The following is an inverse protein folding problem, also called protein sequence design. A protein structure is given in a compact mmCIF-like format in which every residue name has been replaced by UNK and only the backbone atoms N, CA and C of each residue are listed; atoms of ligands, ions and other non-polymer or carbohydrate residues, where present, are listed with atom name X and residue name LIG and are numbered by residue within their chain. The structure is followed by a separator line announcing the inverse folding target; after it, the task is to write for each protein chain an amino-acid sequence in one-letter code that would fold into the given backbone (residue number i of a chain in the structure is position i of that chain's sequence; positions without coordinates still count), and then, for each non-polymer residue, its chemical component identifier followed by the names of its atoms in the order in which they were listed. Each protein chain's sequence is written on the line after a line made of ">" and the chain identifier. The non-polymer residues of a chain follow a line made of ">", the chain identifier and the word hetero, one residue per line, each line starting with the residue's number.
data_IF_330923232409
#
_entry.id   IF_330923232409
#
_cell.length_a   1.000
_cell.length_b   1.000
_cell.length_c   1.000
_cell.angle_alpha   90.00
_cell.angle_beta   90.00
_cell.angle_gamma   90.00
#
_symmetry.space_group_name_H-M   'P 1'
#
loop_
_entity.id
_entity.type
_entity.pdbx_description
1 polymer ?
#
# COMPACT_ATOMS: atom_id res chain seq x y z
N UNK A 1 -14.07 -4.89 4.97
CA UNK A 1 -15.38 -3.99 4.67
C UNK A 1 -15.98 -5.29 4.86
N UNK A 2 -17.70 -5.00 5.29
CA UNK A 2 -18.75 -5.97 5.47
C UNK A 2 -19.75 -6.26 4.35
N UNK A 3 -19.89 -4.78 3.72
CA UNK A 3 -20.71 -4.42 2.77
C UNK A 3 -20.71 -2.93 2.07
N UNK A 4 -21.20 -2.63 0.76
CA UNK A 4 -21.33 -1.30 0.55
C UNK A 4 -22.64 -0.84 0.09
N UNK A 5 -23.04 -0.03 0.00
CA UNK A 5 -24.18 0.46 -0.94
C UNK A 5 -23.62 1.45 -2.07
N UNK A 6 -24.10 1.02 -3.56
CA UNK A 6 -23.07 1.68 -4.48
C UNK A 6 -24.33 2.00 -5.71
N UNK A 7 -23.84 3.19 -6.48
CA UNK A 7 -24.74 3.56 -8.05
C UNK A 7 -23.74 2.82 -9.04
N UNK A 8 -24.54 1.73 -9.71
CA UNK A 8 -24.17 1.15 -10.84
C UNK A 8 -24.14 2.56 -11.66
N UNK A 9 -23.62 2.37 -13.42
CA UNK A 9 -23.66 3.12 -14.41
C UNK A 9 -24.81 3.43 -15.04
N UNK A 10 -26.08 2.65 -14.77
CA UNK A 10 -27.19 2.84 -14.55
C UNK A 10 -27.91 3.98 -14.08
N UNK A 11 -27.36 4.50 -13.33
CA UNK A 11 -27.90 4.94 -11.25
C UNK A 11 -28.41 3.99 -10.33
N UNK A 12 -28.92 3.00 -11.05
CA UNK A 12 -29.30 1.95 -9.61
C UNK A 12 -28.51 1.69 -8.48
N UNK A 13 -29.24 1.94 -7.33
CA UNK A 13 -28.47 1.79 -5.92
C UNK A 13 -28.64 0.51 -5.57
N UNK A 14 -27.91 -0.42 -5.33
CA UNK A 14 -27.49 -1.90 -4.99
C UNK A 14 -26.93 -1.99 -3.86
N UNK A 15 -26.99 -2.84 -2.75
CA UNK A 15 -26.58 -3.33 -1.83
C UNK A 15 -26.28 -4.67 -1.84
N UNK A 16 -24.31 -4.72 -1.45
CA UNK A 16 -23.41 -5.76 -1.79
C UNK A 16 -23.71 -5.94 0.01
N UNK A 17 -23.24 -7.53 0.33
CA UNK A 17 -23.13 -7.37 1.59
C UNK A 17 -24.31 -6.68 2.42
N UNK A 18 -23.47 -6.56 3.81
CA UNK A 18 -24.51 -5.53 4.65
C UNK A 18 -23.96 -5.46 6.25
N UNK A 19 -24.71 -4.92 7.13
CA UNK A 19 -24.58 -5.32 8.65
C UNK A 19 -24.36 -6.13 9.42
N UNK A 20 -25.03 -7.09 8.53
CA UNK A 20 -25.58 -8.70 9.08
C UNK A 20 -24.58 -9.94 8.54
N UNK A 21 -23.95 -9.18 7.63
CA UNK A 21 -23.41 -10.63 7.07
C UNK A 21 -21.82 -11.09 7.09
N UNK A 22 -22.02 -11.79 8.53
CA UNK A 22 -20.77 -12.57 8.68
C UNK A 22 -20.16 -13.44 7.89
N UNK A 23 -21.25 -13.79 6.85
CA UNK A 23 -21.22 -14.99 5.96
C UNK A 23 -22.06 -14.17 4.83
N UNK A 24 -21.80 -14.32 3.44
CA UNK A 24 -22.84 -13.73 2.28
C UNK A 24 -23.07 -14.88 1.76
N UNK A 25 -24.74 -15.21 1.16
CA UNK A 25 -25.03 -16.40 0.85
C UNK A 25 -24.65 -16.55 -1.13
N UNK A 26 -24.27 -16.70 -1.81
CA UNK A 26 -23.96 -16.50 -3.42
C UNK A 26 -22.37 -15.97 -2.98
N UNK A 27 -22.36 -14.75 -4.46
CA UNK A 27 -20.81 -14.59 -4.63
C UNK A 27 -20.48 -13.17 -3.56
N UNK A 28 -18.78 -13.41 -3.48
CA UNK A 28 -18.56 -11.72 -2.70
C UNK A 28 -17.87 -11.12 -3.17
N UNK A 29 -19.44 -10.11 -3.63
CA UNK A 29 -19.56 -9.05 -4.87
C UNK A 29 -19.20 -7.48 -4.14
N UNK A 30 -18.90 -8.08 -2.68
CA UNK A 30 -18.32 -6.94 -2.08
C UNK A 30 -16.57 -6.95 -2.25
N UNK A 31 -16.05 -7.37 -2.01
CA UNK A 31 -14.88 -8.53 -2.51
C UNK A 31 -14.59 -7.87 -3.87
N UNK A 32 -15.00 -8.27 -4.86
CA UNK A 32 -15.06 -7.61 -6.12
C UNK A 32 -14.60 -6.32 -6.62
N UNK A 33 -15.80 -5.45 -5.57
CA UNK A 33 -15.71 -3.81 -5.75
C UNK A 33 -14.64 -3.20 -5.17
N UNK A 34 -14.24 -4.09 -4.05
CA UNK A 34 -13.39 -2.78 -3.27
C UNK A 34 -11.77 -3.36 -3.83
N UNK A 35 -11.33 -1.97 -3.98
CA UNK A 35 -9.81 -1.93 -5.00
C UNK A 35 -10.37 -1.86 -6.50
N UNK A 36 -11.29 -2.02 -6.99
CA UNK A 36 -12.09 -1.38 -7.93
C UNK A 36 -11.69 -0.44 -8.60
N UNK A 37 -10.94 1.05 -7.91
CA UNK A 37 -10.69 2.86 -7.95
C UNK A 37 -12.00 3.27 -8.77
N UNK A 38 -13.19 2.93 -8.25
CA UNK A 38 -14.62 3.51 -9.42
C UNK A 38 -14.88 3.44 -10.74
N UNK A 39 -14.13 2.00 -11.21
CA UNK A 39 -14.35 1.42 -12.71
C UNK A 39 -15.13 0.68 -12.46
N UNK A 40 -15.95 0.15 -11.98
CA UNK A 40 -17.17 -0.27 -11.78
C UNK A 40 -18.23 0.01 -11.05
N UNK A 41 -18.18 0.76 -10.35
CA UNK A 41 -19.48 1.33 -9.45
C UNK A 41 -19.04 3.05 -8.49
N UNK A 42 -19.42 3.57 -7.78
CA UNK A 42 -19.73 4.72 -7.23
C UNK A 42 -20.36 4.46 -5.62
N UNK A 43 -18.94 4.35 -4.91
CA UNK A 43 -19.59 3.77 -3.61
C UNK A 43 -19.90 5.00 -2.82
N UNK A 44 -21.85 4.62 -2.17
CA UNK A 44 -22.04 5.65 -1.37
C UNK A 44 -22.35 5.51 -0.13
N UNK A 45 -22.53 4.00 0.15
CA UNK A 45 -22.13 3.83 1.79
C UNK A 45 -21.35 2.44 2.00
N UNK A 46 -20.43 2.96 2.96
CA UNK A 46 -19.73 1.84 3.44
C UNK A 46 -20.07 0.93 4.92
N UNK A 47 -20.50 -0.46 5.54
CA UNK A 47 -20.39 -0.99 6.32
C UNK A 47 -19.07 -1.90 6.87
N UNK A 48 -18.19 -1.16 7.96
CA UNK A 48 -17.19 -1.44 7.95
C UNK A 48 -17.66 -2.38 9.49
N UNK A 49 -16.22 -3.18 10.25
CA UNK A 49 -16.12 -4.22 11.20
C UNK A 49 -15.15 -2.82 12.33
N UNK A 50 -15.59 -2.61 13.47
CA UNK A 50 -15.03 -1.88 14.42
C UNK A 50 -14.02 -2.61 15.13
N UNK A 51 -13.10 -2.46 16.21
CA UNK A 51 -12.32 -3.08 17.21
C UNK A 51 -12.33 -2.43 17.79
N UNK A 52 -12.68 -2.67 19.57
CA UNK A 52 -12.47 -2.04 20.51
C UNK A 52 -10.78 -1.25 20.94
N UNK A 53 -11.05 -0.35 20.85
CA UNK A 53 -10.00 0.33 21.22
C UNK A 53 -8.65 -0.05 22.18
N UNK A 54 -7.30 -0.64 22.22
CA UNK A 54 -6.40 -1.43 22.90
C UNK A 54 -6.37 -0.41 24.48
N UNK A 55 -6.41 -0.94 25.91
CA UNK A 55 -6.31 -0.37 26.76
C UNK A 55 -5.06 0.17 26.72
N UNK A 56 -3.78 -0.02 26.30
CA UNK A 56 -2.95 0.56 25.91
C UNK A 56 -2.07 0.51 25.00
N UNK A 57 -1.03 1.00 24.44
CA UNK A 57 -0.41 1.23 23.21
C UNK A 57 1.19 1.54 24.11
N UNK A 58 2.41 0.27 23.35
CA UNK A 58 3.88 0.71 23.80
C UNK A 58 4.44 0.85 21.82
N UNK A 59 4.60 1.92 22.13
CA UNK A 59 5.84 2.79 21.00
C UNK A 59 7.43 2.64 21.14
N UNK A 60 8.18 2.04 20.86
CA UNK A 60 9.95 1.46 20.16
C UNK A 60 10.32 2.20 19.56
N UNK A 61 11.33 2.85 19.65
CA UNK A 61 11.91 3.81 18.90
C UNK A 61 13.03 2.74 18.32
N UNK A 62 13.91 2.11 17.88
CA UNK A 62 15.06 1.22 17.39
C UNK A 62 16.11 1.95 16.74
N UNK A 63 17.73 2.47 17.08
CA UNK A 63 17.93 3.01 16.17
C UNK A 63 19.34 2.53 15.58
N UNK A 64 19.24 2.20 14.21
CA UNK A 64 20.76 1.40 13.45
C UNK A 64 21.34 2.48 12.53
N UNK A 65 23.17 1.37 12.34
CA UNK A 65 23.70 2.20 11.71
C UNK A 65 23.11 2.52 10.48
N UNK A 66 22.60 1.56 9.76
CA UNK A 66 22.08 1.44 8.31
C UNK A 66 20.72 0.52 8.15
N UNK A 67 20.00 0.96 6.78
CA UNK A 67 19.07 0.21 6.54
C UNK A 67 19.33 -1.35 6.45
N UNK A 68 20.34 -1.98 6.00
CA UNK A 68 20.21 -3.24 6.16
C UNK A 68 19.81 -3.87 7.15
N UNK A 69 20.90 -3.70 8.46
CA UNK A 69 20.84 -4.18 9.51
C UNK A 69 19.40 -4.21 10.18
N UNK A 70 18.73 -2.62 10.03
CA UNK A 70 16.91 -2.58 10.72
C UNK A 70 16.53 -3.39 10.14
N UNK A 71 16.13 -3.63 8.63
CA UNK A 71 15.56 -4.84 7.62
C UNK A 71 16.10 -6.05 8.13
N UNK A 72 17.27 -6.54 8.51
CA UNK A 72 17.19 -8.19 9.03
C UNK A 72 16.63 -8.05 10.40
N UNK A 73 16.33 -6.94 11.07
CA UNK A 73 16.14 -6.89 12.89
C UNK A 73 13.92 -7.01 12.22
N UNK A 74 13.91 -6.44 11.20
CA UNK A 74 12.03 -6.71 11.05
C UNK A 74 11.63 -8.10 10.75
N UNK A 75 12.92 -9.42 10.09
CA UNK A 75 12.71 -10.33 9.91
C UNK A 75 12.65 -10.93 10.95
N UNK A 76 14.09 -10.56 12.04
CA UNK A 76 13.87 -11.25 12.97
C UNK A 76 12.57 -11.38 13.65
N UNK A 77 12.14 -10.03 14.19
CA UNK A 77 11.04 -9.76 15.18
C UNK A 77 9.96 -10.32 14.12
N UNK A 78 9.37 -10.40 13.13
CA UNK A 78 8.64 -11.62 12.19
C UNK A 78 8.64 -12.89 12.72
N UNK A 79 9.86 -13.45 12.85
CA UNK A 79 10.24 -15.26 13.07
C UNK A 79 9.68 -15.09 14.82
N UNK A 80 9.38 -14.34 15.67
CA UNK A 80 9.34 -14.65 16.49
C UNK A 80 7.99 -14.81 17.02
N UNK A 81 6.51 -14.51 15.99
CA UNK A 81 5.53 -14.78 16.11
C UNK A 81 5.15 -13.69 17.03
N UNK A 82 6.06 -12.72 17.43
CA UNK A 82 4.88 -11.66 18.38
C UNK A 82 4.33 -11.11 16.64
N UNK A 83 3.07 -10.35 17.24
CA UNK A 83 2.35 -9.85 16.28
C UNK A 83 2.02 -7.70 16.21
N UNK A 84 3.19 -7.34 16.14
CA UNK A 84 2.73 -5.91 16.44
C UNK A 84 1.57 -4.95 15.59
N UNK A 85 1.41 -4.21 16.09
CA UNK A 85 0.53 -3.35 15.90
C UNK A 85 0.86 -2.31 14.79
N UNK A 86 2.10 -2.41 14.63
CA UNK A 86 3.06 -1.29 13.50
C UNK A 86 4.75 -1.77 13.63
N UNK A 87 4.84 -1.70 12.42
CA UNK A 87 6.66 -1.66 12.11
C UNK A 87 6.74 -1.09 10.88
N UNK A 88 7.60 0.09 11.47
CA UNK A 88 7.79 1.08 10.46
C UNK A 88 9.37 1.77 10.15
N UNK A 89 9.96 1.95 8.56
CA UNK A 89 11.10 2.13 9.01
C UNK A 89 11.42 3.38 8.51
N UNK A 90 12.17 4.57 8.67
CA UNK A 90 12.67 5.41 8.02
C UNK A 90 14.31 5.36 8.04
N UNK A 91 14.78 6.17 6.46
CA UNK A 91 16.26 6.08 6.52
C UNK A 91 16.85 7.20 7.00
N UNK A 92 18.24 7.68 7.18
CA UNK A 92 18.92 8.65 7.35
C UNK A 92 18.44 9.86 6.78
N UNK A 93 18.09 9.90 5.60
CA UNK A 93 17.84 11.17 4.70
C UNK A 93 16.27 11.53 5.20
N UNK A 94 14.99 11.04 5.66
CA UNK A 94 14.48 10.91 5.56
C UNK A 94 14.00 11.27 7.56
N UNK A 95 15.17 10.63 8.13
CA UNK A 95 14.96 11.36 9.68
C UNK A 95 15.69 12.82 9.68
N UNK A 96 16.65 12.86 9.10
CA UNK A 96 16.84 14.34 9.00
C UNK A 96 15.48 15.26 8.66
N UNK A 97 14.98 15.63 7.70
CA UNK A 97 13.80 15.55 7.18
C UNK A 97 13.03 16.20 8.28
N UNK A 98 12.42 15.12 8.76
CA UNK A 98 11.24 14.61 9.51
C UNK A 98 11.81 15.45 11.35
N UNK A 99 12.79 14.97 11.53
CA UNK A 99 13.61 15.58 12.73
C UNK A 99 13.41 17.23 12.71
N UNK A 100 14.21 18.16 11.63
CA UNK A 100 14.01 19.31 11.20
C UNK A 100 12.31 19.73 11.04
N UNK A 101 11.92 19.19 11.25
CA UNK A 101 10.33 19.68 10.66
C UNK A 101 9.58 19.45 12.24
N UNK A 102 9.73 18.66 13.17
CA UNK A 102 8.79 18.01 13.59
C UNK A 102 9.27 17.72 15.21
N UNK A 103 10.62 17.74 15.42
CA UNK A 103 11.67 18.14 15.94
C UNK A 103 10.70 16.65 17.74
N UNK A 104 10.82 15.42 16.45
CA UNK A 104 9.76 14.21 17.45
C UNK A 104 11.10 13.65 18.05
N UNK A 105 12.13 13.90 18.09
CA UNK A 105 13.54 13.10 19.03
C UNK A 105 14.03 12.09 18.02
N UNK A 106 14.24 11.92 17.15
CA UNK A 106 14.74 10.89 16.29
C UNK A 106 16.74 11.18 15.98
N UNK A 107 17.13 10.75 16.19
CA UNK A 107 18.44 10.66 16.13
C UNK A 107 19.16 10.93 14.91
N UNK A 108 20.07 12.20 14.60
CA UNK A 108 20.24 12.89 12.96
C UNK A 108 21.72 12.15 12.48
N UNK A 109 22.27 11.05 13.24
CA UNK A 109 23.64 10.31 12.51
C UNK A 109 23.17 8.86 12.69
N UNK A 110 21.58 8.72 12.83
CA UNK A 110 21.16 7.46 12.44
C UNK A 110 21.15 7.00 10.87
N UNK A 111 21.57 5.62 10.87
CA UNK A 111 21.39 4.98 9.22
C UNK A 111 19.78 4.39 8.84
N UNK A 112 19.44 3.84 10.08
CA UNK A 112 17.87 3.87 9.65
C UNK A 112 17.19 4.29 11.24
N UNK A 113 15.96 4.22 11.28
CA UNK A 113 15.28 3.91 12.27
C UNK A 113 14.08 2.98 12.18
N UNK A 114 13.87 2.04 13.11
CA UNK A 114 12.75 1.50 13.33
C UNK A 114 11.54 1.93 13.90
N UNK A 115 10.38 2.13 13.67
CA UNK A 115 9.20 2.87 14.85
C UNK A 115 8.06 1.24 15.06
N UNK A 116 7.91 1.16 16.41
CA UNK A 116 7.35 -0.51 16.28
C UNK A 116 6.37 -0.02 17.39
N UNK A 117 5.54 -0.49 17.43
CA UNK A 117 4.02 -0.22 18.25
C UNK A 117 3.84 -1.95 18.83
N UNK A 118 3.19 -1.93 19.96
CA UNK A 118 2.43 -2.98 20.31
C UNK A 118 1.26 -2.75 21.50
N UNK A 119 0.56 -3.48 20.50
CA UNK A 119 -0.77 -3.01 22.13
C UNK A 119 -1.91 -4.42 22.72
N UNK A 120 -2.63 -3.51 23.72
CA UNK A 120 -3.13 -4.84 24.46
C UNK A 120 -3.49 -4.52 25.77
N UNK A 121 -3.35 -5.31 26.74
CA UNK A 121 -3.92 -5.06 28.20
C UNK A 121 -2.23 -4.93 28.59
N UNK A 122 -2.35 -3.88 29.72
CA UNK A 122 -0.63 -3.22 30.57
C UNK A 122 0.28 -4.02 30.41
N UNK A 123 0.19 -5.25 30.44
CA UNK A 123 0.80 -6.57 31.39
C UNK A 123 1.61 -7.27 29.74
N UNK A 124 0.48 -7.13 29.12
CA UNK A 124 0.81 -8.18 27.76
C UNK A 124 1.46 -6.98 27.01
N UNK A 125 1.43 -5.95 26.84
CA UNK A 125 1.84 -5.18 26.03
C UNK A 125 3.15 -4.97 26.26
N UNK A 126 3.72 -4.75 28.17
CA UNK A 126 4.54 -4.59 28.60
C UNK A 126 5.51 -5.46 27.60
N UNK A 127 5.04 -6.89 28.22
CA UNK A 127 5.94 -7.89 27.91
C UNK A 127 6.25 -7.87 26.18
N UNK A 128 5.43 -7.81 25.36
CA UNK A 128 5.62 -7.57 24.20
C UNK A 128 6.58 -6.61 23.35
N UNK A 129 6.31 -5.75 24.34
CA UNK A 129 7.59 -4.55 24.17
C UNK A 129 9.11 -4.78 24.14
N UNK A 130 9.29 -5.77 25.76
CA UNK A 130 10.64 -5.86 26.37
C UNK A 130 11.31 -7.03 25.28
N UNK A 131 10.27 -8.03 24.99
CA UNK A 131 11.07 -9.16 24.31
C UNK A 131 10.66 -8.10 22.47
N UNK A 132 10.46 -7.60 22.12
CA UNK A 132 10.51 -7.12 20.64
C UNK A 132 11.76 -6.02 20.81
N UNK A 133 12.01 -5.44 22.23
CA UNK A 133 13.14 -4.48 22.23
C UNK A 133 14.35 -5.60 22.45
N UNK A 134 14.23 -6.62 22.81
CA UNK A 134 15.71 -7.49 23.19
C UNK A 134 15.60 -8.19 21.72
N UNK A 135 15.07 -8.23 20.77
CA UNK A 135 15.44 -8.47 19.49
C UNK A 135 15.97 -7.44 18.57
N UNK A 136 15.50 -6.25 18.90
CA UNK A 136 15.96 -5.13 18.31
C UNK A 136 17.50 -5.03 18.59
N UNK A 137 17.74 -5.05 19.63
CA UNK A 137 19.43 -4.93 20.24
C UNK A 137 20.64 -6.05 20.11
N UNK A 138 19.39 -7.64 20.01
CA UNK A 138 20.25 -8.53 19.46
C UNK A 138 20.52 -8.55 17.90
N UNK A 139 19.98 -7.49 17.29
CA UNK A 139 19.63 -7.40 15.77
C UNK A 139 20.57 -5.76 15.51
N UNK A 140 21.29 -5.70 16.43
CA UNK A 140 22.61 -4.87 16.14
C UNK A 140 21.77 -3.29 16.47
N UNK A 141 20.23 -2.86 16.70
CA UNK A 141 20.30 -1.60 17.12
C UNK A 141 21.48 -1.24 18.41
N UNK A 142 21.70 -0.05 17.94
CA UNK A 142 22.69 0.93 18.50
C UNK A 142 21.68 1.32 19.89
N UNK A 143 20.73 1.70 19.63
CA UNK A 143 19.82 2.56 21.24
C UNK A 143 18.44 1.59 20.80
N UNK A 144 17.58 1.67 21.89
CA UNK A 144 16.26 1.24 21.72
C UNK A 144 15.62 1.44 23.01
N UNK A 145 14.85 2.94 22.78
CA UNK A 145 13.97 3.41 23.52
C UNK A 145 12.55 2.88 23.31
N UNK A 146 11.71 2.70 24.58
CA UNK A 146 10.35 2.57 24.44
C UNK A 146 9.89 3.82 25.41
N UNK A 147 8.89 4.31 24.56
CA UNK A 147 8.00 5.97 25.02
C UNK A 147 7.68 5.85 26.43
N UNK A 148 7.79 6.83 26.98
CA UNK A 148 7.92 6.65 28.67
C UNK A 148 6.68 7.05 28.85
N UNK A 149 5.64 7.64 28.03
CA UNK A 149 4.49 8.27 28.10
C UNK A 149 3.51 8.07 27.02
N UNK A 150 2.38 9.05 26.89
CA UNK A 150 1.77 9.33 25.77
C UNK A 150 2.15 10.42 24.96
N UNK A 151 2.63 11.15 25.46
CA UNK A 151 3.09 12.58 25.02
C UNK A 151 4.27 12.14 23.91
N UNK A 152 5.17 11.51 24.35
CA UNK A 152 7.01 10.93 23.93
C UNK A 152 5.95 10.18 22.46
N UNK A 153 4.99 8.69 22.74
CA UNK A 153 4.26 8.18 21.67
C UNK A 153 3.75 9.22 20.50
N UNK A 154 3.78 9.94 20.73
CA UNK A 154 2.73 10.85 20.19
C UNK A 154 3.40 11.90 19.08
N UNK A 155 4.80 12.04 19.81
CA UNK A 155 5.91 13.07 19.29
C UNK A 155 6.11 12.22 17.88
N UNK A 156 6.89 11.10 18.62
CA UNK A 156 7.48 9.85 17.43
C UNK A 156 6.07 9.77 16.27
N UNK A 157 5.20 9.20 16.39
CA UNK A 157 4.00 8.82 15.31
C UNK A 157 3.68 10.41 14.79
N UNK A 158 3.39 11.25 15.25
CA UNK A 158 3.63 12.90 14.61
C UNK A 158 4.43 12.99 13.41
N UNK A 159 5.92 12.22 14.27
CA UNK A 159 6.95 12.16 13.12
C UNK A 159 7.00 11.83 12.13
N UNK A 160 7.00 10.22 12.02
CA UNK A 160 6.80 9.64 11.40
C UNK A 160 5.45 9.54 10.41
N UNK A 161 4.42 10.31 10.82
CA UNK A 161 3.12 10.52 10.01
C UNK A 161 3.26 11.90 8.80
N UNK A 162 4.27 13.01 9.49
CA UNK A 162 4.42 13.91 8.97
C UNK A 162 5.55 13.57 7.69
N UNK A 163 5.82 12.59 7.49
CA UNK A 163 7.21 12.69 6.90
C UNK A 163 7.46 12.98 5.31
N UNK A 164 5.99 12.73 4.45
CA UNK A 164 6.17 12.88 3.35
C UNK A 164 6.17 14.51 2.90
N UNK A 165 5.72 15.44 4.04
CA UNK A 165 5.27 16.61 4.10
C UNK A 165 6.94 16.98 4.81
N UNK A 166 7.58 16.53 5.31
CA UNK A 166 8.59 16.64 6.08
C UNK A 166 9.70 16.95 4.62
N UNK A 167 9.59 16.06 3.29
CA UNK A 167 10.54 15.43 2.13
C UNK A 167 10.54 17.32 1.56
N UNK A 168 9.43 17.83 1.68
CA UNK A 168 9.39 19.48 1.35
C UNK A 168 10.82 20.55 1.43
N UNK A 169 11.39 19.70 3.12
CA UNK A 169 12.70 20.45 3.14
C UNK A 169 14.15 19.96 2.75
N UNK A 170 13.93 19.00 1.93
CA UNK A 170 14.63 18.50 0.90
C UNK A 170 14.63 18.86 -0.72
N UNK A 171 13.99 18.72 -0.86
CA UNK A 171 13.03 19.07 -2.34
C UNK A 171 12.36 19.97 -2.24
N UNK A 172 11.64 20.36 -3.82
CA UNK A 172 10.93 21.22 -4.46
C UNK A 172 9.49 20.16 -4.45
N UNK A 173 9.92 19.05 -5.38
CA UNK A 173 9.51 18.00 -5.73
C UNK A 173 10.26 16.68 -5.29
N UNK A 174 9.00 15.72 -5.31
CA UNK A 174 9.43 14.42 -5.50
C UNK A 174 8.10 13.46 -5.65
N UNK A 175 8.71 12.12 -6.46
CA UNK A 175 7.89 11.29 -6.84
C UNK A 175 8.10 9.97 -5.77
N UNK A 176 6.92 9.48 -5.16
CA UNK A 176 6.86 8.41 -4.58
C UNK A 176 6.31 7.60 -5.22
N UNK A 177 7.06 6.18 -4.63
CA UNK A 177 6.65 4.92 -5.18
C UNK A 177 5.93 3.85 -3.98
N UNK A 178 5.03 3.14 -4.26
CA UNK A 178 4.32 1.97 -3.76
C UNK A 178 4.37 1.02 -3.53
N UNK A 179 5.29 0.15 -3.61
CA UNK A 179 5.49 -1.16 -3.98
C UNK A 179 5.92 -2.18 -2.75
N UNK A 180 5.35 -3.65 -2.94
CA UNK A 180 5.59 -4.49 -1.86
C UNK A 180 6.38 -5.15 -2.51
N UNK A 181 7.27 -5.93 -1.04
CA UNK A 181 8.13 -7.40 -1.77
C UNK A 181 7.92 -8.32 0.02
N UNK A 182 8.24 -9.04 -0.36
CA UNK A 182 8.55 -9.90 0.49
C UNK A 182 9.43 -9.64 1.68
N UNK A 183 9.03 -9.79 3.27
CA UNK A 183 10.08 -8.80 4.17
C UNK A 183 11.33 -10.04 4.06
N UNK A 184 11.60 -10.92 3.78
CA UNK A 184 13.22 -11.33 3.47
C UNK A 184 13.73 -10.98 2.54
N UNK A 185 13.14 -10.17 1.70
CA UNK A 185 13.74 -9.15 0.32
C UNK A 185 14.27 -8.13 0.58
N UNK A 186 13.54 -7.60 2.20
CA UNK A 186 13.84 -5.74 2.20
C UNK A 186 15.18 -6.03 2.36
N UNK A 187 16.57 -6.25 2.54
CA UNK A 187 17.83 -5.72 2.82
C UNK A 187 18.30 -6.09 0.83
N UNK A 188 17.69 -7.24 0.39
CA UNK A 188 18.36 -7.30 -0.96
C UNK A 188 17.84 -5.76 -1.98
N UNK A 189 16.20 -6.10 -2.06
CA UNK A 189 15.26 -4.89 -2.73
C UNK A 189 16.13 -3.45 -2.37
N UNK A 190 16.19 -2.62 -0.70
CA UNK A 190 16.91 -1.42 -0.76
C UNK A 190 18.21 -1.11 -0.53
N UNK A 191 18.99 -2.53 -1.08
CA UNK A 191 20.80 -2.47 -1.44
C UNK A 191 20.41 -1.63 -2.84
N UNK A 192 19.29 -2.37 -3.84
CA UNK A 192 19.22 -2.28 -5.13
C UNK A 192 18.96 -0.64 -4.94
N UNK A 193 17.91 -0.42 -4.53
CA UNK A 193 17.41 0.98 -4.44
C UNK A 193 18.49 1.91 -4.35
N UNK A 194 19.39 1.38 -3.53
CA UNK A 194 20.27 2.59 -2.44
C UNK A 194 21.36 2.72 -4.22
N UNK A 195 21.55 1.52 -5.29
CA UNK A 195 22.51 1.49 -6.53
C UNK A 195 22.33 2.44 -7.21
N UNK A 196 20.56 2.60 -7.45
CA UNK A 196 19.88 3.18 -8.43
C UNK A 196 19.74 4.50 -8.41
N UNK A 197 19.82 4.71 -7.14
CA UNK A 197 20.37 6.42 -6.53
C UNK A 197 21.67 6.74 -6.62
N UNK A 198 22.77 6.13 -6.69
CA UNK A 198 23.81 6.21 -6.77
C UNK A 198 23.92 6.61 -8.19
N UNK A 199 23.57 5.57 -8.85
CA UNK A 199 24.24 5.23 -10.55
C UNK A 199 23.92 6.19 -11.06
N UNK A 200 22.34 7.06 -10.70
CA UNK A 200 21.28 8.00 -11.07
C UNK A 200 21.70 9.37 -10.70
N UNK A 201 22.27 9.73 -9.68
CA UNK A 201 22.87 10.61 -8.83
C UNK A 201 21.27 11.60 -8.31
N UNK A 202 19.94 10.85 -8.36
CA UNK A 202 19.23 11.39 -8.10
C UNK A 202 18.81 10.66 -6.33
N UNK A 203 18.30 11.67 -4.96
CA UNK A 203 18.00 11.34 -3.77
C UNK A 203 17.23 10.30 -3.81
N UNK A 204 17.42 9.19 -2.89
CA UNK A 204 15.87 8.53 -2.60
C UNK A 204 16.04 8.62 -1.18
N UNK A 205 14.72 9.05 -0.73
CA UNK A 205 14.57 8.68 0.71
C UNK A 205 13.38 7.15 1.28
N UNK A 206 13.79 6.74 2.13
CA UNK A 206 12.60 6.08 2.29
C UNK A 206 11.90 5.58 3.58
N UNK A 207 10.51 5.76 3.45
CA UNK A 207 9.67 5.83 5.01
C UNK A 207 8.55 4.49 4.32
N UNK A 208 8.95 3.60 5.17
CA UNK A 208 7.64 3.00 4.68
C UNK A 208 7.30 1.65 5.96
N UNK A 209 6.67 0.65 5.60
CA UNK A 209 5.63 -0.43 6.36
C UNK A 209 6.70 -1.12 6.13
N UNK A 210 7.58 -1.73 7.21
CA UNK A 210 8.69 -2.83 7.52
C UNK A 210 7.45 -3.72 7.48
N UNK A 211 6.38 -3.73 8.15
CA UNK A 211 5.53 -5.05 8.67
C UNK A 211 5.19 -5.78 7.95
N UNK A 212 4.36 -5.49 6.37
CA UNK A 212 4.31 -5.77 5.24
C UNK A 212 5.16 -5.66 4.34
N UNK A 213 6.02 -4.83 4.38
CA UNK A 213 6.86 -5.27 3.61
C UNK A 213 6.64 -4.15 2.25
N UNK A 214 6.03 -3.39 2.25
CA UNK A 214 5.46 -1.95 1.67
C UNK A 214 6.55 -1.16 1.74
N UNK A 215 7.00 -0.59 0.59
CA UNK A 215 7.87 0.19 0.55
C UNK A 215 7.51 1.81 -0.37
N UNK A 216 7.93 2.96 0.12
CA UNK A 216 7.81 4.00 -0.30
C UNK A 216 9.18 4.46 -0.03
N UNK A 217 9.52 4.26 -1.74
CA UNK A 217 10.46 5.36 -1.96
C UNK A 217 10.52 6.47 -2.39
N UNK A 218 10.89 7.79 -1.99
CA UNK A 218 10.79 9.12 -2.19
C UNK A 218 11.53 9.53 -3.79
N UNK A 219 11.78 9.60 -4.69
CA UNK A 219 13.09 10.25 -5.70
C UNK A 219 12.63 11.47 -5.34
N UNK A 220 13.43 12.04 -5.11
CA UNK A 220 13.79 13.84 -5.30
C UNK A 220 14.46 14.43 -6.26
N UNK A 221 13.71 15.21 -6.64
CA UNK A 221 13.85 16.13 -7.84
C UNK A 221 13.11 17.71 -7.90
N UNK A 222 13.74 18.31 -9.16
CA UNK A 222 13.12 19.86 -9.55
C UNK A 222 12.04 19.44 -10.92
N UNK A 223 11.04 19.97 -10.32
CA UNK A 223 9.64 19.91 -11.81
C UNK A 223 10.42 20.93 -12.73
N UNK A 224 11.35 21.99 -12.08
CA UNK A 224 11.47 22.94 -13.51
C UNK A 224 12.50 22.82 -13.84
N UNK A 225 13.28 21.91 -13.19
CA UNK A 225 14.42 21.49 -14.28
C UNK A 225 14.24 20.51 -15.41
N UNK A 226 14.55 21.03 -16.76
CA UNK A 226 14.62 19.78 -18.02
C UNK A 226 14.69 18.75 -17.86
N UNK A 227 14.37 17.42 -18.25
CA UNK A 227 14.37 16.19 -18.36
C UNK A 227 14.28 15.72 -16.89
N UNK A 228 14.25 16.34 -16.23
CA UNK A 228 14.42 15.69 -14.44
C UNK A 228 13.18 14.63 -14.24
N UNK A 229 11.77 15.44 -14.83
CA UNK A 229 10.33 14.57 -14.51
C UNK A 229 10.75 13.13 -15.42
N UNK A 230 11.29 13.05 -16.59
CA UNK A 230 11.21 12.07 -17.18
C UNK A 230 11.51 10.93 -16.95
N UNK A 231 13.02 11.53 -16.11
CA UNK A 231 14.25 11.10 -15.46
C UNK A 231 13.63 9.91 -14.03
N UNK A 232 12.59 10.49 -13.25
CA UNK A 232 12.08 10.08 -12.00
C UNK A 232 10.91 8.90 -12.33
N UNK A 233 10.17 9.36 -13.80
CA UNK A 233 9.32 8.05 -14.34
C UNK A 233 9.83 6.98 -14.15
N UNK A 234 11.32 7.30 -15.18
CA UNK A 234 11.92 6.19 -15.44
C UNK A 234 12.88 6.03 -14.54
N UNK A 235 13.20 5.98 -13.09
CA UNK A 235 13.58 5.24 -12.06
C UNK A 235 12.13 4.55 -11.23
N UNK A 236 11.20 5.31 -11.16
CA UNK A 236 10.02 4.83 -10.90
C UNK A 236 9.47 3.75 -11.12
N UNK A 237 9.45 3.61 -12.45
CA UNK A 237 9.55 2.02 -13.69
C UNK A 237 10.04 1.32 -12.95
N UNK A 238 11.78 1.27 -12.75
CA UNK A 238 12.52 0.63 -12.85
C UNK A 238 12.76 0.34 -10.71
N UNK A 239 12.13 0.78 -10.10
CA UNK A 239 12.10 0.57 -8.78
C UNK A 239 10.41 -0.23 -9.00
N UNK A 240 9.29 0.01 -9.35
CA UNK A 240 8.60 -1.12 -9.00
C UNK A 240 8.45 -2.60 -10.08
N UNK A 241 9.38 -2.21 -11.12
CA UNK A 241 9.62 -3.79 -11.89
C UNK A 241 10.68 -4.56 -10.38
N UNK A 242 11.79 -3.82 -10.35
CA UNK A 242 12.46 -4.43 -9.08
C UNK A 242 11.66 -5.32 -7.52
N UNK A 243 10.43 -3.88 -7.82
CA UNK A 243 10.01 -4.70 -6.44
C UNK A 243 8.45 -6.14 -6.94
N UNK A 244 8.23 -6.02 -8.22
CA UNK A 244 7.63 -7.14 -8.72
C UNK A 244 8.69 -8.32 -8.84
N UNK A 245 10.04 -8.27 -9.71
CA UNK A 245 11.06 -9.58 -9.72
C UNK A 245 11.29 -9.93 -8.37
N UNK A 246 11.37 -9.12 -7.39
CA UNK A 246 11.67 -9.80 -5.93
C UNK A 246 10.60 -10.62 -5.14
N UNK A 247 9.55 -10.78 -6.22
CA UNK A 247 8.30 -11.69 -5.93
C UNK A 247 7.42 -10.74 -5.27
N UNK A 248 7.03 -9.59 -5.77
CA UNK A 248 6.31 -8.88 -4.66
C UNK A 248 5.39 -8.23 -5.55
N UNK A 249 4.60 -6.98 -5.64
CA UNK A 249 3.91 -6.25 -6.27
C UNK A 249 4.07 -4.41 -6.74
N UNK A 250 3.76 -3.86 -7.55
CA UNK A 250 3.65 -2.46 -7.92
C UNK A 250 2.97 -1.26 -7.25
N UNK A 251 2.08 -2.18 -6.10
CA UNK A 251 1.55 -1.18 -5.49
C UNK A 251 0.93 -2.22 -4.22
N UNK A 252 0.84 -1.51 -3.08
CA UNK A 252 1.12 -2.00 -1.57
C UNK A 252 -0.28 -1.17 -1.17
N UNK A 253 -0.43 -0.13 -1.40
CA UNK A 253 -1.89 0.37 -0.59
C UNK A 253 -2.72 2.02 -1.52
N UNK A 254 -1.56 1.89 -2.45
CA UNK A 254 -1.87 3.40 -3.65
C UNK A 254 -2.85 3.04 -4.60
N UNK A 255 -3.00 2.33 -4.89
CA UNK A 255 -3.32 1.75 -6.13
C UNK A 255 -2.95 1.36 -7.89
N UNK A 256 -3.74 1.38 -8.85
CA UNK A 256 -2.82 1.38 -10.43
C UNK A 256 -3.13 2.87 -10.43
N UNK A 257 -4.63 3.22 -10.42
CA UNK A 257 -5.21 4.39 -11.12
C UNK A 257 -4.80 4.79 -12.91
N UNK A 258 -4.29 6.41 -12.65
CA UNK A 258 -3.63 6.04 -14.11
C UNK A 258 -2.26 6.15 -14.55
N UNK A 259 -1.70 6.46 -13.00
CA UNK A 259 -0.05 6.47 -13.06
C UNK A 259 0.69 5.11 -13.27
N UNK A 260 0.32 3.99 -12.93
CA UNK A 260 0.99 2.69 -12.65
C UNK A 260 0.41 1.59 -13.66
N UNK A 261 -0.44 2.47 -14.82
CA UNK A 261 -1.52 1.35 -15.29
C UNK A 261 -0.59 0.24 -16.10
N UNK A 262 0.45 1.07 -16.93
CA UNK A 262 1.26 0.04 -17.83
C UNK A 262 1.95 -0.92 -16.69
N UNK A 263 2.75 -0.54 -15.24
CA UNK A 263 3.15 -1.36 -14.37
C UNK A 263 2.45 -2.41 -14.10
N UNK A 264 1.35 -2.49 -13.85
CA UNK A 264 0.77 -3.88 -13.57
C UNK A 264 0.74 -5.11 -14.47
N UNK A 265 1.31 -4.19 -16.02
CA UNK A 265 2.42 -5.96 -16.81
C UNK A 265 3.33 -6.52 -16.09
N UNK A 266 3.63 -6.06 -14.98
CA UNK A 266 4.94 -6.94 -14.07
C UNK A 266 4.62 -7.71 -13.17
N UNK A 267 3.41 -7.79 -12.68
CA UNK A 267 2.60 -8.56 -12.14
C UNK A 267 2.10 -9.70 -13.03
N UNK A 268 1.15 -9.36 -13.41
CA UNK A 268 -0.37 -9.91 -14.45
C UNK A 268 0.30 -10.08 -15.91
N UNK A 269 -0.22 -11.64 -16.16
CA UNK A 269 0.19 -11.25 -17.52
C UNK A 269 -1.16 -10.93 -18.61
N UNK A 270 -1.08 -9.92 -19.87
CA UNK A 270 -1.98 -9.90 -20.75
C UNK A 270 -3.80 -11.16 -20.46
N UNK A 271 -3.43 -12.50 -20.30
CA UNK A 271 -4.89 -13.22 -20.04
C UNK A 271 -5.49 -12.92 -18.71
N UNK A 272 -4.14 -12.84 -17.50
CA UNK A 272 -4.49 -12.37 -15.88
C UNK A 272 -5.91 -10.92 -16.80
N UNK A 273 -5.13 -10.22 -17.00
CA UNK A 273 -5.66 -8.78 -17.35
C UNK A 273 -6.74 -8.52 -17.79
N UNK A 274 -7.06 -9.72 -18.74
CA UNK A 274 -8.05 -9.77 -19.84
C UNK A 274 -9.38 -10.58 -18.86
N UNK A 275 -9.25 -10.91 -18.04
CA UNK A 275 -10.01 -12.14 -16.64
C UNK A 275 -10.55 -10.65 -16.10
N UNK A 276 -9.65 -10.17 -15.43
CA UNK A 276 -10.11 -8.58 -14.91
C UNK A 276 -11.07 -8.40 -14.97
N UNK A 277 -10.61 -7.39 -16.70
CA UNK A 277 -11.26 -6.82 -17.47
C UNK A 277 -12.80 -7.05 -17.75
N UNK A 278 -12.86 -8.45 -17.95
CA UNK A 278 -13.94 -8.85 -18.16
C UNK A 278 -15.40 -9.00 -16.55
N UNK A 279 -14.43 -8.63 -16.52
CA UNK A 279 -15.44 -9.10 -14.46
C UNK A 279 -15.61 -7.03 -14.65
N UNK A 280 -14.64 -6.04 -14.57
CA UNK A 280 -15.18 -4.93 -15.35
C UNK A 280 -16.53 -4.43 -15.70
N UNK A 281 -16.23 -5.09 -16.80
CA UNK A 281 -17.06 -5.02 -18.09
C UNK A 281 -18.68 -5.09 -17.53
N UNK A 282 -18.92 -6.31 -16.97
CA UNK A 282 -20.12 -6.68 -16.47
C UNK A 282 -21.13 -5.57 -15.71
N UNK A 283 -20.35 -4.57 -14.80
CA UNK A 283 -20.78 -3.64 -14.19
C UNK A 283 -20.54 -1.95 -15.01
N UNK A 284 -19.89 -2.27 -15.72
CA UNK A 284 -19.34 -0.79 -16.75
C UNK A 284 -19.17 -1.57 -17.83
N UNK A 285 -20.25 -1.38 -19.04
CA UNK A 285 -20.45 -2.87 -20.11
C UNK A 285 -19.94 -1.26 -21.34
N UNK A 286 -20.65 0.24 -21.09
CA UNK A 286 -20.08 1.06 -22.10
C UNK A 286 -18.73 1.80 -21.41
N UNK A 287 -18.42 1.20 -20.72
CA UNK A 287 -16.70 2.42 -20.06
C UNK A 287 -16.80 3.44 -19.57
N UNK A 288 -17.76 3.96 -19.09
CA UNK A 288 -18.44 5.29 -18.83
C UNK A 288 -17.58 5.48 -17.18
N UNK A 289 -17.14 5.04 -16.11
CA UNK A 289 -16.81 4.43 -14.42
C UNK A 289 -15.43 4.93 -15.07
N UNK A 290 -14.72 5.93 -14.80
CA UNK A 290 -13.42 6.22 -14.56
C UNK A 290 -12.57 6.09 -15.38
N UNK A 291 -12.54 6.00 -16.67
CA UNK A 291 -12.09 5.68 -17.82
C UNK A 291 -10.60 5.86 -18.08
N UNK A 292 -9.95 4.84 -18.71
CA UNK A 292 -8.43 4.69 -18.93
C UNK A 292 -7.37 4.68 -17.56
N UNK A 293 -8.51 3.97 -16.86
CA UNK A 293 -7.46 3.53 -14.89
C UNK A 293 -7.06 1.94 -15.02
N UNK A 294 -6.33 1.62 -14.01
CA UNK A 294 -6.05 0.41 -13.83
C UNK A 294 -5.68 -0.69 -14.91
N UNK A 295 -6.12 -0.71 -16.42
CA UNK A 295 -5.73 -1.05 -17.46
C UNK A 295 -5.45 -0.92 -18.40
N UNK A 296 -4.58 -1.12 -19.16
CA UNK A 296 -3.04 -0.90 -19.91
C UNK A 296 -4.36 -0.60 -20.95
N UNK A 297 -3.94 0.41 -22.01
CA UNK A 297 -4.58 0.33 -23.52
C UNK A 297 -5.52 1.75 -23.25
N UNK A 298 -6.54 1.16 -24.08
CA UNK A 298 -7.87 1.70 -24.84
C UNK A 298 -8.77 1.25 -24.33
N UNK A 299 -8.46 0.48 -22.87
CA UNK A 299 -9.29 -0.45 -22.84
C UNK A 299 -8.73 -1.89 -23.70
N UNK A 300 -8.63 -2.75 -23.25
CA UNK A 300 -7.66 -4.02 -23.72
C UNK A 300 -8.80 -4.56 -24.74
N UNK A 301 -8.57 -4.84 -26.16
CA UNK A 301 -9.60 -4.84 -27.85
C UNK A 301 -10.40 -6.43 -26.96
N UNK A 302 -11.97 -5.84 -26.54
CA UNK A 302 -12.36 -6.94 -26.50
C UNK A 302 -11.73 -8.58 -26.86
N UNK A 303 -11.48 -9.63 -25.88
CA UNK A 303 -11.52 -10.56 -26.68
C UNK A 303 -13.02 -10.88 -26.83
N UNK A 304 -13.29 -11.38 -28.45
CA UNK A 304 -14.43 -11.79 -29.02
C UNK A 304 -14.30 -12.99 -27.95
N UNK A 305 -15.90 -13.01 -27.09
CA UNK A 305 -15.61 -13.74 -26.08
C UNK A 305 -15.90 -15.29 -27.07
N UNK A 306 -15.15 -16.29 -27.13
CA UNK A 306 -14.61 -18.02 -27.68
C UNK A 306 -15.62 -18.63 -26.85
N UNK A 307 -16.89 -18.31 -27.39
CA UNK A 307 -18.08 -19.30 -27.04
C UNK A 307 -17.70 -20.70 -27.20
N UNK A 308 -17.93 -21.82 -26.76
CA UNK A 308 -17.55 -23.15 -27.02
C UNK A 308 -18.51 -23.53 -28.16
N UNK A 309 -18.56 -24.47 -29.43
CA UNK A 309 -19.66 -24.40 -30.38
C UNK A 309 -20.21 -25.73 -29.06
N UNK A 310 -21.93 -24.66 -28.64
CA UNK A 310 -22.98 -25.37 -28.56
C UNK A 310 -23.56 -24.21 -27.02
N UNK A 311 -22.78 -23.18 -26.83
CA UNK A 311 -23.58 -22.50 -26.08
C UNK A 311 -24.68 -21.69 -26.21
N UNK A 312 -25.47 -21.88 -26.21
CA UNK A 312 -27.06 -21.27 -25.89
C UNK A 312 -26.78 -19.76 -25.82
N UNK A 313 -26.81 -18.66 -26.82
CA UNK A 313 -27.38 -17.41 -26.69
C UNK A 313 -28.36 -17.22 -26.11
N UNK A 314 -28.68 -16.79 -24.43
CA UNK A 314 -30.22 -16.08 -24.46
C UNK A 314 -30.39 -15.07 -25.17
N UNK A 315 -31.26 -15.05 -26.12
CA UNK A 315 -31.64 -13.73 -26.87
C UNK A 315 -32.81 -12.75 -25.65
N UNK A 316 -32.09 -11.81 -25.32
CA UNK A 316 -32.86 -11.08 -24.79
C UNK A 316 -34.37 -11.47 -25.01
N UNK A 317 -35.33 -11.34 -24.12
CA UNK A 317 -36.87 -11.00 -24.45
C UNK A 317 -36.93 -9.93 -24.79
N UNK A 318 -37.79 -9.43 -26.45
CA UNK A 318 -38.08 -8.17 -26.53
C UNK A 318 -39.24 -7.78 -25.77
N UNK A 319 -39.23 -6.78 -25.02
CA UNK A 319 -39.94 -5.94 -24.11
C UNK A 319 -41.05 -5.57 -25.01
N UNK A 320 -42.04 -6.19 -24.87
CA UNK A 320 -43.81 -6.30 -25.50
C UNK A 320 -44.95 -6.81 -24.44
N UNK A 321 -45.16 -5.75 -24.58
CA UNK A 321 -46.66 -5.70 -23.47
C UNK A 321 -46.84 -5.94 -22.13
N UNK A 322 -47.76 -5.13 -21.20
CA UNK A 322 -48.31 -4.87 -20.65
C UNK A 322 -48.73 -6.09 -19.59
N UNK A 323 -48.42 -6.16 -18.35
CA UNK A 323 -48.82 -6.69 -17.32
C UNK A 323 -48.30 -5.97 -15.89
N UNK A 324 -48.91 -5.07 -15.15
CA UNK A 324 -49.03 -5.10 -13.64
C UNK A 324 -49.08 -6.37 -13.15
N UNK A 325 -48.43 -6.40 -11.51
CA UNK A 325 -49.30 -6.98 -10.70
C UNK A 325 -48.26 -7.38 -9.13
N UNK A 326 -48.72 -6.63 -8.29
CA UNK A 326 -48.75 -6.75 -6.76
C UNK A 326 -47.20 -7.03 -6.40
#
# INVERSE_FOLDING_TARGET
>A
VMGLEVALPSGELVQVGGRKSAEAIGYDLTGVLVGSEGTMAVVTRIWVKIQPLPPVQKTLMAVYPDVATASNAVSAIVRTGILPAAIEMMDKLSIQAIEAASHAGYPLDAGAVLLLEVDGIPEVAQDLAERMAKVCRDNGASEVRIARNEQERQALWKGRKGAFSAMGRLSSDFYVMDGVVPRTKLPETLAKIDAISERTGFKICNVFHAGDGNLHPLVLFDAFQPGQYEAVLAIGDEILKLCAEAGGSVTGEHGIGLEKRENIRYVFSDDDLEVMDRVRRVFDPHLLMNPGKVFPGHGLQPSALHYPPGFPRRQAAAAGGEDLWV
#
